data_IF_780657163530
#
_entry.id   IF_780657163530
#
_cell.length_a   1.000
_cell.length_b   1.000
_cell.length_c   1.000
_cell.angle_alpha   90.00
_cell.angle_beta   90.00
_cell.angle_gamma   90.00
#
_symmetry.space_group_name_H-M   'P 1'
#
loop_
_entity.id
_entity.type
_entity.pdbx_description
1 polymer ?
#
# COMPACT_ATOMS: atom_id res chain seq x y z
N UNK A 1 -22.57 -4.82 1.31
CA UNK A 1 -21.70 -5.33 1.96
C UNK A 1 -22.76 -5.66 3.45
N UNK A 2 -22.45 -6.87 3.75
CA UNK A 2 -23.91 -6.67 5.34
C UNK A 2 -23.13 -6.48 6.36
N UNK A 3 -23.29 -5.07 6.82
CA UNK A 3 -22.73 -4.12 7.98
C UNK A 3 -23.33 -4.65 9.56
N UNK A 4 -24.65 -5.48 9.26
CA UNK A 4 -25.48 -5.75 10.66
C UNK A 4 -24.13 -6.78 10.94
N UNK A 5 -24.22 -8.04 9.99
CA UNK A 5 -23.32 -9.23 9.97
C UNK A 5 -22.35 -9.11 10.73
N UNK A 6 -21.58 -8.46 9.86
CA UNK A 6 -19.82 -8.06 10.51
C UNK A 6 -20.14 -7.32 11.78
N UNK A 7 -20.65 -6.97 12.06
CA UNK A 7 -20.92 -5.70 13.20
C UNK A 7 -21.30 -7.29 14.59
N UNK A 8 -22.02 -8.03 14.44
CA UNK A 8 -22.30 -8.74 15.20
C UNK A 8 -20.93 -10.32 15.00
N UNK A 9 -20.13 -10.53 14.16
CA UNK A 9 -19.04 -11.19 14.20
C UNK A 9 -17.70 -10.01 14.99
N UNK A 10 -17.88 -8.95 14.69
CA UNK A 10 -17.28 -7.89 15.63
C UNK A 10 -17.17 -8.08 17.07
N UNK A 11 -18.65 -7.65 17.64
CA UNK A 11 -18.90 -8.13 19.21
C UNK A 11 -18.36 -9.38 19.32
N UNK A 12 -18.40 -10.51 19.31
CA UNK A 12 -17.80 -11.89 19.45
C UNK A 12 -16.33 -12.27 19.62
N UNK A 13 -15.74 -11.16 18.88
CA UNK A 13 -14.09 -11.32 18.80
C UNK A 13 -13.78 -10.50 19.73
N UNK A 14 -12.60 -10.65 20.16
CA UNK A 14 -11.61 -10.33 21.04
C UNK A 14 -10.70 -9.53 20.23
N UNK A 15 -10.00 -9.84 19.24
CA UNK A 15 -9.06 -9.32 18.03
C UNK A 15 -9.39 -9.19 17.16
N UNK A 16 -9.53 -7.91 16.84
CA UNK A 16 -9.68 -7.35 15.02
C UNK A 16 -8.75 -6.79 14.03
N UNK A 17 -8.92 -7.51 13.10
CA UNK A 17 -7.38 -7.39 12.42
C UNK A 17 -8.18 -6.46 10.90
N UNK A 18 -7.72 -5.20 10.77
CA UNK A 18 -8.01 -4.98 9.35
C UNK A 18 -7.17 -4.53 8.50
N UNK A 19 -7.26 -5.11 6.80
CA UNK A 19 -6.08 -5.03 5.57
C UNK A 19 -6.21 -3.13 5.61
N UNK A 20 -5.10 -2.65 5.08
CA UNK A 20 -4.88 -1.52 5.07
C UNK A 20 -5.05 -1.19 3.35
N UNK A 21 -4.47 -1.52 2.74
CA UNK A 21 -4.67 -1.30 1.16
C UNK A 21 -6.10 -2.21 0.81
N UNK A 22 -6.42 -1.71 -0.14
CA UNK A 22 -7.70 -1.77 -0.87
C UNK A 22 -8.90 -2.61 0.14
N UNK A 23 -8.88 -1.99 1.01
CA UNK A 23 -10.10 -2.46 2.47
C UNK A 23 -10.14 -1.27 3.08
N UNK A 24 -9.44 -0.82 3.29
CA UNK A 24 -9.35 0.74 4.68
C UNK A 24 -9.13 2.09 3.21
N UNK A 25 -8.06 1.86 2.96
CA UNK A 25 -7.48 2.68 1.47
C UNK A 25 -7.48 1.71 0.57
N UNK A 26 -8.12 2.94 -0.60
CA UNK A 26 -7.92 2.77 -1.69
C UNK A 26 -6.90 3.43 -2.31
N UNK A 27 -6.18 3.00 -3.99
CA UNK A 27 -5.72 3.51 -4.40
C UNK A 27 -6.43 4.33 -5.87
N UNK A 28 -6.13 5.23 -6.53
CA UNK A 28 -6.55 5.58 -7.43
C UNK A 28 -6.32 4.90 -9.11
N UNK A 29 -5.67 3.94 -8.64
CA UNK A 29 -4.63 3.52 -10.16
C UNK A 29 -5.46 1.96 -10.29
N UNK A 30 -6.10 1.58 -11.37
CA UNK A 30 -6.41 0.23 -11.80
C UNK A 30 -4.95 -0.60 -11.82
N UNK A 31 -3.92 -0.65 -12.29
CA UNK A 31 -2.85 -1.12 -12.17
C UNK A 31 -2.01 -0.82 -11.28
N UNK A 32 -1.65 -1.08 -10.13
CA UNK A 32 -0.38 -0.62 -9.15
C UNK A 32 0.57 -0.08 -9.84
N UNK A 33 1.15 -0.43 -10.80
CA UNK A 33 2.08 0.11 -11.68
C UNK A 33 1.93 1.36 -12.36
N UNK A 34 0.46 1.70 -12.49
CA UNK A 34 0.12 2.95 -13.30
C UNK A 34 0.88 3.75 -12.35
N UNK A 35 0.96 3.60 -11.34
CA UNK A 35 2.31 4.72 -10.09
C UNK A 35 3.19 5.26 -11.11
N UNK A 36 3.58 4.63 -11.46
CA UNK A 36 5.16 4.60 -11.86
C UNK A 36 5.12 5.28 -13.13
N UNK A 37 4.05 5.00 -13.99
CA UNK A 37 3.70 5.66 -15.05
C UNK A 37 3.61 6.94 -15.25
N UNK A 38 2.41 7.44 -14.14
CA UNK A 38 2.23 8.80 -13.53
C UNK A 38 3.12 9.54 -13.02
N UNK A 39 4.18 8.87 -12.11
CA UNK A 39 5.62 9.80 -11.96
C UNK A 39 6.85 9.71 -12.72
N UNK A 40 6.66 9.00 -13.63
CA UNK A 40 7.56 8.99 -14.68
C UNK A 40 7.33 10.46 -15.76
N UNK A 41 5.99 10.84 -16.09
CA UNK A 41 5.01 11.59 -16.89
C UNK A 41 5.62 13.34 -15.83
N UNK A 42 4.80 12.91 -14.57
CA UNK A 42 4.88 14.61 -13.92
C UNK A 42 6.58 14.88 -13.78
N UNK A 43 7.38 13.73 -13.62
CA UNK A 43 8.42 14.62 -13.43
C UNK A 43 9.50 14.17 -14.57
N UNK A 44 8.90 13.70 -15.77
CA UNK A 44 9.89 14.05 -16.88
C UNK A 44 10.92 13.38 -16.77
N UNK A 45 10.83 11.83 -16.23
CA UNK A 45 12.02 11.28 -16.48
C UNK A 45 11.83 9.73 -17.26
N UNK A 46 11.74 9.82 -18.32
CA UNK A 46 12.32 8.51 -19.06
C UNK A 46 13.09 7.35 -18.61
N UNK A 47 11.43 6.61 -19.19
CA UNK A 47 12.17 5.01 -18.67
C UNK A 47 12.13 4.80 -17.34
N UNK A 48 11.65 5.84 -16.27
CA UNK A 48 12.22 5.09 -14.68
C UNK A 48 11.01 4.01 -14.31
N UNK A 49 9.64 4.32 -14.91
CA UNK A 49 8.65 3.27 -14.76
C UNK A 49 9.27 1.64 -14.93
N UNK A 50 9.71 1.69 -16.28
CA UNK A 50 10.43 0.41 -16.50
C UNK A 50 11.59 0.07 -15.84
N UNK A 51 12.29 1.18 -15.38
CA UNK A 51 13.54 0.52 -14.10
C UNK A 51 12.80 0.37 -13.22
N UNK A 52 12.40 1.20 -12.28
CA UNK A 52 11.30 0.36 -11.15
C UNK A 52 10.64 -0.67 -10.93
N UNK A 53 9.96 -0.94 -12.24
CA UNK A 53 9.56 -2.41 -12.77
C UNK A 53 10.35 -3.44 -11.98
N UNK A 54 11.08 -3.00 -13.26
CA UNK A 54 12.92 -4.28 -13.26
C UNK A 54 13.29 -4.44 -12.12
N UNK A 55 13.47 -3.22 -11.20
CA UNK A 55 13.98 -3.00 -9.71
C UNK A 55 13.85 -4.05 -9.14
N UNK A 56 12.30 -3.78 -9.01
CA UNK A 56 11.56 -4.76 -7.83
C UNK A 56 11.41 -6.13 -8.31
N UNK A 57 11.53 -6.70 -9.21
CA UNK A 57 11.16 -7.91 -9.59
C UNK A 57 12.74 -8.80 -9.62
N UNK A 58 13.54 -7.65 -9.60
CA UNK A 58 15.24 -8.20 -9.55
C UNK A 58 15.60 -8.15 -8.09
N UNK A 59 15.21 -7.30 -7.48
CA UNK A 59 14.91 -7.51 -5.99
C UNK A 59 14.61 -8.96 -5.10
N UNK A 60 13.23 -9.01 -5.72
CA UNK A 60 12.35 -10.35 -5.49
C UNK A 60 13.18 -11.46 -5.54
N UNK A 61 13.54 -11.41 -6.64
CA UNK A 61 14.31 -12.89 -7.12
C UNK A 61 15.74 -12.67 -6.21
N UNK A 62 16.54 -11.60 -5.98
CA UNK A 62 17.69 -11.74 -5.08
C UNK A 62 17.27 -12.41 -3.81
N UNK A 63 16.06 -11.56 -3.14
CA UNK A 63 15.90 -12.02 -1.69
C UNK A 63 15.87 -13.47 -1.30
N UNK A 64 16.18 -13.58 0.07
CA UNK A 64 15.93 -14.84 0.48
C UNK A 64 14.27 -15.12 0.90
N UNK A 65 14.05 -13.72 1.05
CA UNK A 65 12.64 -13.43 2.15
C UNK A 65 11.34 -13.27 0.96
N UNK A 66 10.13 -13.56 1.54
CA UNK A 66 8.86 -13.46 0.92
C UNK A 66 8.54 -12.17 0.35
N UNK A 67 9.12 -10.83 1.34
CA UNK A 67 8.81 -9.75 1.65
C UNK A 67 10.13 -8.79 1.06
N UNK A 68 9.95 -7.94 0.18
CA UNK A 68 10.93 -7.02 0.15
C UNK A 68 10.63 -5.36 0.56
N UNK A 69 11.33 -4.33 0.44
CA UNK A 69 11.20 -3.11 1.12
C UNK A 69 11.62 -2.25 0.35
N UNK A 70 11.59 -0.63 0.14
CA UNK A 70 11.63 0.31 -1.02
C UNK A 70 12.76 0.56 -0.75
N UNK A 71 13.67 0.27 0.32
CA UNK A 71 15.15 0.23 1.04
C UNK A 71 15.74 -0.54 -0.67
N UNK A 72 15.10 -1.75 -0.28
CA UNK A 72 16.01 -3.02 -1.55
C UNK A 72 15.79 -2.54 -2.67
N UNK A 73 14.43 -2.11 -2.60
CA UNK A 73 14.19 -2.07 -4.87
C UNK A 73 14.94 -1.10 -4.82
N UNK A 74 15.38 0.41 -4.23
CA UNK A 74 16.16 1.00 -4.46
C UNK A 74 17.77 1.05 -4.54
N UNK A 75 18.33 0.38 -3.35
CA UNK A 75 19.42 0.23 -3.95
C UNK A 75 19.82 -0.69 -4.98
N UNK A 76 18.58 -1.51 -5.46
CA UNK A 76 19.06 -2.58 -7.17
C UNK A 76 18.55 -1.33 -8.22
N UNK A 77 18.50 -0.38 -7.55
CA UNK A 77 17.86 0.92 -9.00
C UNK A 77 18.89 1.10 -10.10
N UNK A 78 18.57 1.70 -11.14
CA UNK A 78 20.06 2.54 -11.70
C UNK A 78 19.95 3.94 -10.76
N UNK A 79 21.35 4.14 -10.53
CA UNK A 79 21.46 4.99 -10.40
C UNK A 79 21.15 6.72 -10.28
N UNK A 80 20.61 6.63 -11.52
CA UNK A 80 20.04 7.60 -12.55
C UNK A 80 18.76 7.77 -11.47
N UNK A 81 17.84 6.98 -11.31
CA UNK A 81 16.42 7.03 -10.77
C UNK A 81 16.39 6.70 -8.99
N UNK A 82 17.57 7.14 -8.35
CA UNK A 82 17.74 7.23 -6.66
C UNK A 82 16.67 8.05 -6.07
N UNK A 83 16.84 9.10 -6.83
CA UNK A 83 16.10 10.73 -5.95
C UNK A 83 14.33 10.24 -6.31
N UNK A 84 13.85 9.15 -7.06
CA UNK A 84 12.48 9.39 -7.26
C UNK A 84 11.71 8.50 -6.53
N UNK A 85 12.67 7.63 -5.25
CA UNK A 85 12.31 7.02 -3.90
C UNK A 85 11.83 8.32 -3.16
N UNK A 86 11.55 9.44 -2.86
CA UNK A 86 11.06 10.16 -1.68
C UNK A 86 9.93 10.70 -2.79
N UNK A 87 9.78 10.89 -4.06
CA UNK A 87 8.84 10.88 -4.87
C UNK A 87 7.70 10.22 -5.14
N UNK A 88 8.02 8.90 -5.24
CA UNK A 88 7.30 7.55 -5.10
C UNK A 88 6.33 8.07 -3.99
N UNK A 89 6.90 7.83 -2.84
CA UNK A 89 6.61 7.83 -1.34
C UNK A 89 5.58 8.80 -1.41
N UNK A 90 6.02 9.86 -1.83
CA UNK A 90 5.01 11.27 -1.77
C UNK A 90 3.72 10.97 -2.59
N UNK A 91 3.83 10.82 -3.83
CA UNK A 91 2.64 10.46 -4.79
C UNK A 91 1.85 9.56 -4.08
N UNK A 92 2.51 8.41 -3.49
CA UNK A 92 1.80 6.88 -2.72
C UNK A 92 0.68 7.35 -1.42
N UNK A 93 1.31 8.61 -1.00
CA UNK A 93 0.77 9.00 -0.10
C UNK A 93 -0.68 9.85 -0.16
N UNK A 94 -0.26 10.61 -1.00
CA UNK A 94 -1.23 11.78 -1.42
C UNK A 94 -2.49 11.57 -2.18
N UNK A 95 -1.78 9.87 -3.18
CA UNK A 95 -3.14 8.88 -3.78
C UNK A 95 -3.93 8.76 -3.25
N UNK A 96 -4.25 8.20 -1.84
CA UNK A 96 -4.74 6.97 -0.90
C UNK A 96 -6.07 7.98 -0.10
N UNK A 97 -6.84 6.68 -0.65
CA UNK A 97 -8.40 7.46 -1.03
C UNK A 97 -8.79 6.60 0.77
N UNK A 98 -9.79 6.98 1.56
CA UNK A 98 -10.43 6.16 2.60
C UNK A 98 -11.29 5.85 2.19
N UNK A 99 -11.97 4.27 2.50
CA UNK A 99 -12.84 3.83 2.69
C UNK A 99 -13.70 4.00 3.84
N UNK A 100 -14.79 5.26 3.40
CA UNK A 100 -15.70 5.63 4.56
C UNK A 100 -16.39 4.25 5.41
N UNK A 101 -16.95 3.29 4.56
CA UNK A 101 -17.74 2.25 4.90
C UNK A 101 -16.77 1.37 6.16
N UNK A 102 -15.60 1.12 5.65
CA UNK A 102 -14.90 0.38 6.75
C UNK A 102 -14.36 1.30 8.24
N UNK A 103 -14.09 2.72 7.56
CA UNK A 103 -14.03 3.42 8.53
C UNK A 103 -14.85 3.55 9.40
N UNK A 104 -16.46 3.35 9.40
CA UNK A 104 -17.15 3.50 9.69
C UNK A 104 -17.50 1.80 10.91
N UNK A 105 -17.07 1.11 10.42
CA UNK A 105 -16.52 -0.41 10.96
C UNK A 105 -15.40 -0.34 12.30
N UNK A 106 -14.36 0.64 11.49
CA UNK A 106 -13.53 0.65 12.44
C UNK A 106 -13.85 1.54 13.64
N UNK A 107 -14.82 2.90 13.65
CA UNK A 107 -15.08 3.36 14.07
C UNK A 107 -16.12 2.82 15.47
N UNK A 108 -16.70 1.74 14.79
CA UNK A 108 -17.54 1.15 15.75
C UNK A 108 -16.62 -0.02 16.74
N UNK A 109 -15.30 -0.76 16.40
CA UNK A 109 -14.68 -1.34 16.74
C UNK A 109 -13.79 -0.46 18.11
N UNK A 110 -13.40 0.62 17.84
CA UNK A 110 -13.15 1.46 18.67
C UNK A 110 -13.78 1.79 19.68
N UNK A 111 -15.66 2.18 19.66
CA UNK A 111 -16.71 1.90 20.66
C UNK A 111 -16.58 1.14 21.75
N UNK A 112 -16.22 -0.15 20.89
CA UNK A 112 -16.09 -1.60 21.95
C UNK A 112 -14.98 -1.95 22.72
N UNK A 113 -13.77 -0.43 22.50
CA UNK A 113 -12.67 -1.05 23.13
C UNK A 113 -11.97 -2.37 22.97
N UNK A 114 -12.04 -2.80 21.59
CA UNK A 114 -11.59 -3.42 21.02
C UNK A 114 -10.14 -3.63 20.59
N UNK A 115 -8.82 -4.90 20.69
CA UNK A 115 -7.46 -4.47 20.54
C UNK A 115 -8.06 -4.35 18.73
N UNK A 116 -7.02 -3.61 18.14
CA UNK A 116 -7.28 -3.62 16.98
C UNK A 116 -5.63 -3.73 15.82
N UNK A 117 -5.50 -4.36 15.01
CA UNK A 117 -4.65 -5.03 14.44
C UNK A 117 -4.28 -4.38 12.88
N UNK A 118 -4.01 -3.50 12.78
CA UNK A 118 -3.70 -3.45 11.16
C UNK A 118 -2.85 -4.32 10.69
N UNK A 119 -3.03 -4.51 9.33
CA UNK A 119 -2.48 -6.10 8.55
C UNK A 119 -2.27 -5.08 7.13
N UNK A 120 -1.26 -5.19 6.56
CA UNK A 120 -0.63 -4.92 5.08
C UNK A 120 0.32 -5.25 4.82
N UNK A 121 0.13 -5.97 3.35
CA UNK A 121 1.15 -6.38 2.52
C UNK A 121 2.06 -5.67 1.43
N UNK A 122 2.00 -4.12 2.09
CA UNK A 122 2.60 -3.34 1.07
C UNK A 122 3.77 -3.32 2.06
N UNK A 123 5.43 -3.22 1.28
CA UNK A 123 6.59 -3.16 1.52
C UNK A 123 6.60 -2.01 1.58
N UNK A 124 7.24 -0.96 3.04
CA UNK A 124 7.53 -0.11 3.85
C UNK A 124 8.77 -0.18 4.24
#
# INVERSE_FOLDING_TARGET
MNIEKIKSSIRSAKVISIDLFDTLFYRPYLNPNDLFFHLEMIHKRPLYADQRIISEKNTRFLSSKEEITYDQIYDNIDENFKDMKDKELSLEFKSILLNEEIKDLYDYVKSLKKEVIFTSDMYL
#
